data_IF_725357550775
#
_entry.id   IF_725357550775
#
_cell.length_a   1.000
_cell.length_b   1.000
_cell.length_c   1.000
_cell.angle_alpha   90.00
_cell.angle_beta   90.00
_cell.angle_gamma   90.00
#
_symmetry.space_group_name_H-M   'P 1'
#
loop_
_entity.id
_entity.type
_entity.pdbx_description
1 polymer ?
#
# COMPACT_ATOMS: atom_id res chain seq x y z
N UNK A 1 52.40 -32.50 -17.84
CA UNK A 1 52.15 -31.57 -16.59
C UNK A 1 51.39 -30.94 -16.15
N UNK A 2 50.57 -31.43 -15.66
CA UNK A 2 48.50 -31.27 -15.17
C UNK A 2 48.86 -29.23 -14.47
N UNK A 3 48.40 -28.99 -14.99
CA UNK A 3 47.41 -27.28 -15.08
C UNK A 3 46.04 -27.45 -14.51
N UNK A 4 45.40 -28.07 -13.58
CA UNK A 4 43.80 -27.94 -13.05
C UNK A 4 43.77 -26.49 -13.13
N UNK A 5 42.83 -25.53 -13.57
CA UNK A 5 42.65 -24.35 -13.62
C UNK A 5 40.91 -24.87 -12.59
N UNK A 6 41.09 -23.95 -11.37
CA UNK A 6 40.04 -23.93 -10.76
C UNK A 6 38.77 -23.52 -10.85
N UNK A 7 37.91 -23.90 -10.73
CA UNK A 7 36.25 -23.88 -9.90
C UNK A 7 36.17 -22.49 -9.53
N UNK A 8 35.62 -21.02 -10.31
CA UNK A 8 35.21 -20.29 -9.58
C UNK A 8 33.72 -19.96 -9.30
N UNK A 9 33.42 -20.62 -8.33
CA UNK A 9 31.48 -20.80 -8.28
C UNK A 9 31.17 -19.04 -7.71
N UNK A 10 30.61 -18.81 -8.14
CA UNK A 10 29.74 -17.46 -8.11
C UNK A 10 28.96 -17.68 -6.86
N UNK A 11 29.20 -17.43 -5.84
CA UNK A 11 28.16 -17.01 -4.74
C UNK A 11 27.72 -15.80 -5.10
N UNK A 12 26.45 -16.29 -5.65
CA UNK A 12 25.41 -15.17 -5.40
C UNK A 12 24.95 -14.36 -3.79
N UNK A 13 25.52 -13.87 -3.72
CA UNK A 13 25.62 -13.21 -2.24
C UNK A 13 23.83 -12.38 -2.34
N UNK A 14 22.77 -13.13 -1.77
CA UNK A 14 21.94 -12.42 -1.68
C UNK A 14 22.19 -11.55 -1.10
N UNK A 15 21.59 -10.39 -2.10
CA UNK A 15 21.74 -8.84 -1.24
C UNK A 15 20.38 -8.77 -1.34
N UNK A 16 19.72 -8.67 -0.19
CA UNK A 16 18.37 -8.22 -0.44
C UNK A 16 18.58 -6.52 -0.56
N UNK A 17 18.74 -6.66 -1.48
CA UNK A 17 18.32 -5.19 -2.25
C UNK A 17 16.93 -4.71 -1.66
N UNK A 18 17.48 -3.51 -0.70
CA UNK A 18 15.90 -3.00 -0.51
C UNK A 18 14.91 -2.63 -1.30
N UNK A 19 14.25 -3.10 -1.66
CA UNK A 19 13.20 -3.06 -2.87
C UNK A 19 13.05 -1.44 -2.86
N UNK A 20 13.26 -0.74 -3.84
CA UNK A 20 13.00 0.76 -4.21
C UNK A 20 12.01 0.67 -4.91
N UNK A 21 10.46 1.00 -4.01
CA UNK A 21 9.18 0.79 -4.56
C UNK A 21 8.75 1.80 -5.74
N UNK A 22 9.51 3.20 -6.21
CA UNK A 22 9.67 4.03 -6.78
C UNK A 22 8.39 4.63 -7.02
N UNK A 23 7.56 4.98 -6.04
CA UNK A 23 6.33 5.03 -6.30
C UNK A 23 6.19 6.73 -6.98
N UNK A 24 7.15 6.98 -6.62
CA UNK A 24 7.03 8.66 -6.83
C UNK A 24 7.07 9.68 -5.42
N UNK A 25 6.86 8.86 -4.08
CA UNK A 25 6.43 9.56 -2.73
C UNK A 25 7.27 8.54 -2.12
N UNK A 26 7.81 8.94 -1.27
CA UNK A 26 8.85 8.83 -0.09
C UNK A 26 8.01 7.63 1.16
N UNK A 27 6.87 8.71 1.32
CA UNK A 27 5.93 8.07 2.72
C UNK A 27 5.42 6.66 1.92
N UNK A 28 4.94 6.78 0.62
CA UNK A 28 4.21 5.79 0.12
C UNK A 28 5.13 4.25 -0.16
N UNK A 29 5.98 4.70 -0.72
CA UNK A 29 7.42 3.95 -0.48
C UNK A 29 7.57 2.92 0.92
N UNK A 30 8.06 4.04 1.83
CA UNK A 30 8.44 3.32 3.12
C UNK A 30 7.33 2.58 4.09
N UNK A 31 6.02 2.68 3.48
CA UNK A 31 4.45 2.41 4.09
C UNK A 31 4.96 1.01 3.01
N UNK A 32 4.90 0.75 1.69
CA UNK A 32 5.26 -0.63 1.16
C UNK A 32 5.97 -1.02 1.95
N UNK A 33 7.34 -0.89 2.16
CA UNK A 33 7.86 -1.47 2.64
C UNK A 33 7.64 -2.00 4.50
N UNK A 34 6.95 -1.35 4.92
CA UNK A 34 6.51 -1.80 6.13
C UNK A 34 5.31 -3.58 5.85
N UNK A 35 4.93 -2.49 4.66
CA UNK A 35 3.48 -3.67 4.45
C UNK A 35 4.44 -4.86 4.14
N UNK A 36 5.76 -4.83 3.32
CA UNK A 36 6.27 -6.05 2.54
C UNK A 36 6.94 -6.94 4.04
N UNK A 37 7.57 -6.72 4.81
CA UNK A 37 8.47 -6.86 5.99
C UNK A 37 7.40 -7.39 6.85
N UNK A 38 6.40 -7.34 7.22
CA UNK A 38 5.31 -7.49 8.04
C UNK A 38 4.33 -8.69 7.59
N UNK A 39 4.13 -8.53 6.27
CA UNK A 39 3.66 -9.82 5.80
C UNK A 39 4.36 -11.08 5.84
N UNK A 40 5.65 -10.74 5.43
CA UNK A 40 6.78 -11.69 5.40
C UNK A 40 7.34 -12.29 6.50
N UNK A 41 6.56 -11.77 7.92
CA UNK A 41 6.14 -12.64 9.21
C UNK A 41 5.16 -14.11 9.08
N UNK A 42 4.06 -13.46 8.54
CA UNK A 42 3.05 -14.46 8.16
C UNK A 42 2.52 -13.85 6.67
N UNK A 43 2.84 -15.06 5.59
CA UNK A 43 2.23 -14.79 4.08
C UNK A 43 1.55 -15.28 4.13
N UNK A 44 1.08 -16.69 4.52
CA UNK A 44 -0.64 -17.48 4.28
C UNK A 44 -1.97 -16.61 4.91
N UNK A 45 -1.46 -15.73 6.31
CA UNK A 45 -2.17 -14.93 6.53
C UNK A 45 -2.65 -13.53 6.27
N UNK A 46 -1.21 -13.24 5.36
CA UNK A 46 -1.56 -12.19 4.44
C UNK A 46 -2.52 -12.14 3.42
N UNK A 47 -1.87 -13.19 2.78
CA UNK A 47 -2.70 -13.50 1.55
C UNK A 47 -4.37 -14.10 1.24
N UNK A 48 -4.31 -14.37 2.65
CA UNK A 48 -6.24 -14.37 3.01
C UNK A 48 -6.43 -13.25 3.29
N UNK A 49 -6.21 -12.41 4.21
CA UNK A 49 -6.32 -11.37 3.96
C UNK A 49 -6.78 -10.25 3.39
N UNK A 50 -5.96 -10.19 2.53
CA UNK A 50 -5.84 -9.69 0.90
C UNK A 50 -7.48 -9.93 0.09
N UNK A 51 -7.35 -11.50 -0.32
CA UNK A 51 -8.44 -12.06 -0.71
C UNK A 51 -10.15 -11.82 -0.19
N UNK A 52 -9.91 -12.06 1.03
CA UNK A 52 -10.91 -10.91 2.26
C UNK A 52 -10.94 -9.73 1.60
N UNK A 53 -10.08 -8.88 1.74
CA UNK A 53 -10.27 -7.11 1.54
C UNK A 53 -10.82 -7.06 0.40
N UNK A 54 -10.37 -7.10 -0.73
CA UNK A 54 -10.53 -6.95 -2.14
C UNK A 54 -11.33 -8.09 -2.71
N UNK A 55 -12.27 -8.35 -1.78
CA UNK A 55 -12.86 -9.56 -2.46
C UNK A 55 -12.65 -10.49 -3.47
N UNK A 56 -11.73 -11.15 -3.28
CA UNK A 56 -10.99 -11.67 -4.53
C UNK A 56 -10.87 -13.19 -4.09
N UNK A 57 -10.77 -14.41 -5.31
CA UNK A 57 -9.92 -15.78 -5.16
C UNK A 57 -8.72 -15.76 -4.47
N UNK A 58 -8.32 -16.87 -3.65
CA UNK A 58 -6.68 -16.76 -3.39
C UNK A 58 -6.19 -17.11 -4.66
N UNK A 59 -6.07 -17.93 -5.48
CA UNK A 59 -5.50 -17.83 -6.98
C UNK A 59 -5.02 -16.75 -7.16
N UNK A 60 -5.74 -15.86 -7.26
CA UNK A 60 -5.72 -14.39 -8.30
C UNK A 60 -4.69 -13.70 -7.20
N UNK A 61 -4.69 -13.89 -5.62
CA UNK A 61 -3.50 -13.35 -5.04
C UNK A 61 -2.43 -14.32 -5.53
N UNK A 62 -2.56 -15.37 -5.64
CA UNK A 62 -1.35 -16.31 -5.41
C UNK A 62 -0.19 -16.48 -7.01
N UNK A 63 -1.39 -15.71 -8.37
CA UNK A 63 -0.40 -15.47 -9.54
C UNK A 63 -0.01 -14.02 -9.48
N UNK A 64 -0.16 -13.59 -8.71
CA UNK A 64 0.42 -11.99 -8.25
C UNK A 64 2.05 -12.85 -7.94
N UNK A 65 2.22 -13.42 -6.97
CA UNK A 65 3.65 -13.87 -5.84
C UNK A 65 4.10 -14.70 -7.35
N UNK A 66 3.56 -15.46 -7.78
CA UNK A 66 3.76 -16.24 -9.44
C UNK A 66 4.74 -15.65 -10.38
N UNK A 67 4.25 -14.49 -10.34
CA UNK A 67 4.76 -13.40 -11.49
C UNK A 67 6.04 -12.61 -10.75
N UNK A 68 6.37 -12.69 -9.51
CA UNK A 68 7.80 -12.61 -8.88
C UNK A 68 7.07 -11.07 -8.25
N UNK A 69 5.99 -10.62 -7.61
CA UNK A 69 5.75 -9.53 -6.90
C UNK A 69 5.88 -10.00 -5.41
N UNK A 70 6.54 -9.31 -4.87
CA UNK A 70 6.80 -9.19 -3.17
C UNK A 70 5.14 -9.13 -2.73
N UNK A 71 4.89 -8.88 -1.51
CA UNK A 71 3.72 -8.38 -0.51
C UNK A 71 3.44 -7.20 -0.59
N UNK A 72 3.90 -6.10 -0.94
CA UNK A 72 3.85 -4.83 -0.96
C UNK A 72 3.69 -4.30 -2.60
N UNK A 73 4.11 -5.08 -3.24
CA UNK A 73 3.88 -5.00 -5.00
C UNK A 73 2.74 -5.81 -4.84
N UNK A 74 2.06 -6.66 -4.60
CA UNK A 74 0.80 -7.14 -4.65
C UNK A 74 -0.32 -6.68 -3.93
N UNK A 75 -0.05 -5.90 -2.70
CA UNK A 75 -1.05 -5.07 -1.93
C UNK A 75 -1.10 -3.60 -3.11
N UNK A 76 -0.15 -3.16 -2.94
CA UNK A 76 -0.42 -2.20 -4.36
C UNK A 76 -0.73 -2.17 -6.01
N UNK A 77 -0.87 -3.58 -6.83
CA UNK A 77 -1.31 -4.17 -7.45
C UNK A 77 -2.83 -4.16 -7.31
N UNK A 78 -3.36 -4.93 -6.35
CA UNK A 78 -4.67 -5.08 -5.85
C UNK A 78 -5.32 -3.25 -5.92
N UNK A 79 -4.44 -2.35 -5.11
CA UNK A 79 -4.96 -1.23 -4.31
C UNK A 79 -5.02 -0.65 -5.82
N UNK A 80 -3.93 -0.27 -6.60
CA UNK A 80 -4.26 0.07 -7.95
C UNK A 80 -5.36 -0.24 -8.67
N UNK A 81 -5.64 -1.65 -8.70
CA UNK A 81 -6.93 -2.28 -8.96
C UNK A 81 -8.55 -1.98 -9.10
N UNK A 82 -8.38 -1.55 -7.61
CA UNK A 82 -9.48 -1.26 -6.56
C UNK A 82 -9.97 0.01 -7.34
N UNK A 83 -8.89 1.35 -7.01
CA UNK A 83 -8.99 2.68 -7.18
C UNK A 83 -9.22 3.43 -8.79
N UNK A 84 -8.72 2.51 -9.36
CA UNK A 84 -8.48 2.78 -10.78
C UNK A 84 -9.59 2.09 -11.87
N UNK A 85 -10.45 1.28 -11.13
CA UNK A 85 -11.27 0.18 -11.62
C UNK A 85 -11.04 -0.60 -13.02
N UNK A 86 -9.37 -1.12 -12.80
CA UNK A 86 -9.14 -2.21 -13.58
C UNK A 86 -9.25 -3.41 -13.16
N UNK A 87 -9.19 -4.31 -13.94
CA UNK A 87 -8.99 -5.83 -13.60
C UNK A 87 -7.45 -6.05 -13.32
N UNK A 88 -7.48 -6.97 -12.41
CA UNK A 88 -6.14 -7.17 -11.48
C UNK A 88 -5.16 -7.87 -12.60
N UNK A 89 -5.30 -8.25 -13.82
CA UNK A 89 -4.83 -9.54 -14.83
C UNK A 89 -4.17 -7.73 -15.57
N UNK A 90 -4.68 -6.70 -16.01
CA UNK A 90 -4.42 -5.17 -16.26
C UNK A 90 -2.99 -4.91 -15.97
N UNK A 91 -3.09 -4.83 -14.86
CA UNK A 91 -2.36 -4.43 -13.86
C UNK A 91 -0.99 -5.26 -13.45
N UNK A 92 -0.80 -6.77 -13.63
CA UNK A 92 -0.24 -8.08 -14.05
C UNK A 92 0.75 -7.83 -15.10
N UNK A 93 -0.29 -7.24 -16.37
CA UNK A 93 0.28 -6.85 -17.47
C UNK A 93 1.09 -6.12 -17.79
N UNK A 94 0.94 -4.51 -16.77
CA UNK A 94 1.68 -3.56 -16.65
C UNK A 94 3.30 -4.05 -15.54
N UNK A 95 3.13 -4.87 -15.02
CA UNK A 95 3.96 -5.18 -13.93
C UNK A 95 4.94 -6.11 -14.77
N UNK A 96 4.51 -7.08 -15.70
CA UNK A 96 5.89 -7.99 -16.64
C UNK A 96 6.47 -6.84 -17.31
N UNK A 97 6.11 -6.05 -18.29
CA UNK A 97 6.53 -5.26 -19.05
C UNK A 97 7.19 -3.75 -18.55
N UNK A 98 6.41 -3.35 -17.54
CA UNK A 98 7.32 -2.12 -17.41
C UNK A 98 7.63 -1.96 -15.58
N UNK A 99 8.16 -2.98 -14.28
CA UNK A 99 8.36 -3.11 -13.40
C UNK A 99 9.61 -2.48 -12.93
N UNK A 100 10.36 -2.24 -14.06
CA UNK A 100 11.83 -1.48 -13.87
C UNK A 100 11.86 -0.23 -13.69
N UNK A 101 10.37 0.38 -14.43
CA UNK A 101 10.12 2.24 -14.35
C UNK A 101 9.30 2.19 -12.73
N UNK A 102 9.13 1.33 -11.97
CA UNK A 102 9.00 1.65 -10.46
C UNK A 102 7.14 1.69 -10.46
N UNK A 103 6.79 2.09 -9.47
CA UNK A 103 5.08 1.77 -9.29
C UNK A 103 4.49 3.25 -9.24
N UNK A 104 5.03 4.42 -9.65
CA UNK A 104 4.79 5.80 -10.23
C UNK A 104 4.44 5.83 -11.24
N UNK A 105 5.29 5.11 -12.44
CA UNK A 105 5.00 5.13 -14.10
C UNK A 105 3.90 4.15 -13.88
N UNK A 106 4.19 2.84 -13.62
CA UNK A 106 2.90 1.84 -13.75
C UNK A 106 1.42 2.66 -13.23
N UNK A 107 1.40 3.13 -11.73
CA UNK A 107 0.18 3.68 -11.41
C UNK A 107 -0.56 4.87 -12.81
N UNK A 108 0.61 5.48 -13.23
CA UNK A 108 0.43 6.58 -14.27
C UNK A 108 -0.49 6.11 -15.41
N UNK A 109 0.47 4.89 -16.28
CA UNK A 109 -0.12 4.30 -17.38
C UNK A 109 -1.59 3.15 -16.96
N UNK A 110 -1.80 3.12 -15.76
CA UNK A 110 -3.22 2.57 -15.44
C UNK A 110 -4.20 3.67 -15.22
N UNK A 111 -3.83 5.05 -15.47
CA UNK A 111 -5.15 6.01 -15.23
C UNK A 111 -4.75 6.86 -13.71
N UNK A 112 -3.87 6.09 -12.71
CA UNK A 112 -3.49 7.21 -11.09
C UNK A 112 -2.42 8.33 -11.63
N UNK A 113 -2.90 9.51 -11.36
CA UNK A 113 -1.81 10.64 -11.85
C UNK A 113 -1.23 11.29 -10.83
N UNK A 114 -0.20 11.16 -10.29
CA UNK A 114 0.35 11.88 -9.38
C UNK A 114 -0.31 13.15 -8.90
N UNK A 115 -0.96 12.97 -7.58
CA UNK A 115 -1.26 14.51 -7.08
C UNK A 115 -2.99 14.20 -7.44
N UNK A 116 -3.29 13.37 -8.32
CA UNK A 116 -5.22 13.06 -7.76
C UNK A 116 -5.33 12.40 -6.52
N UNK A 117 -6.69 12.57 -6.80
CA UNK A 117 -7.78 12.10 -5.37
C UNK A 117 -7.17 10.89 -5.10
N UNK A 118 -7.06 9.95 -5.79
CA UNK A 118 -6.99 8.39 -6.34
C UNK A 118 -5.18 8.47 -6.06
N UNK A 119 -4.16 9.19 -5.78
CA UNK A 119 -3.08 8.50 -5.38
C UNK A 119 -3.27 9.02 -4.12
N UNK A 120 -3.43 10.39 -4.21
CA UNK A 120 -3.69 10.59 -2.24
C UNK A 120 -4.93 9.20 -1.75
N UNK A 121 -5.31 8.84 -2.08
CA UNK A 121 -5.84 7.48 -1.93
C UNK A 121 -5.28 6.60 -1.56
N UNK A 122 -4.14 6.12 -2.48
CA UNK A 122 -3.48 4.74 -2.78
C UNK A 122 -2.67 5.12 -1.12
N UNK A 123 -2.29 6.58 -1.61
CA UNK A 123 -0.79 6.87 0.04
C UNK A 123 -1.57 6.26 1.26
N UNK A 124 -3.32 7.00 1.53
CA UNK A 124 -3.19 7.02 2.61
C UNK A 124 -4.03 5.03 2.85
N UNK A 125 -4.05 4.72 1.87
CA UNK A 125 -4.66 2.87 1.99
C UNK A 125 -3.16 2.39 2.64
N UNK A 126 -2.01 2.78 1.75
CA UNK A 126 -0.52 2.12 1.97
C UNK A 126 0.06 2.36 3.42
N UNK A 127 -0.43 3.71 4.20
CA UNK A 127 -0.13 4.08 5.44
C UNK A 127 -1.11 3.43 6.74
N UNK A 128 -2.26 2.81 6.09
CA UNK A 128 -3.28 2.44 7.19
C UNK A 128 -3.07 0.76 7.15
N UNK A 129 -2.23 0.25 5.73
CA UNK A 129 -2.16 -0.87 6.01
C UNK A 129 -1.03 -1.31 6.69
N UNK A 130 -0.42 -0.02 6.72
CA UNK A 130 1.08 -0.24 7.09
C UNK A 130 1.09 -0.15 8.74
N UNK A 131 0.67 1.00 9.35
CA UNK A 131 0.26 1.18 10.45
C UNK A 131 -0.70 -0.28 11.04
N UNK A 132 -1.31 -0.86 10.40
CA UNK A 132 -2.53 -1.95 11.25
C UNK A 132 -1.67 -3.24 11.49
N UNK A 133 -1.15 -3.00 10.44
CA UNK A 133 0.27 -4.44 10.64
C UNK A 133 0.98 -4.35 11.81
N UNK A 134 1.81 -2.87 11.71
CA UNK A 134 3.19 -2.65 12.89
C UNK A 134 2.16 -2.60 14.53
N UNK A 135 1.22 -3.01 14.92
CA UNK A 135 0.72 -3.46 16.17
C UNK A 135 -0.68 -3.69 16.46
N UNK A 136 -1.01 -4.16 16.98
CA UNK A 136 -2.82 -4.35 17.60
C UNK A 136 -2.42 -2.98 18.93
N UNK A 137 -2.79 -2.32 19.17
CA UNK A 137 -3.26 -1.25 20.10
C UNK A 137 -3.17 0.70 19.60
N UNK A 138 -3.77 1.06 18.39
CA UNK A 138 -4.43 2.41 19.54
C UNK A 138 -5.29 2.72 18.69
N UNK A 139 -6.29 3.51 19.75
CA UNK A 139 -7.41 3.90 19.75
C UNK A 139 -7.66 4.37 18.53
N UNK A 140 -9.01 4.28 18.28
CA UNK A 140 -9.35 5.06 16.70
C UNK A 140 -9.54 7.04 17.32
N UNK A 141 -8.90 7.30 16.98
CA UNK A 141 -9.24 9.09 16.80
C UNK A 141 -9.64 9.47 15.02
N UNK A 142 -10.57 9.45 14.41
CA UNK A 142 -11.15 9.50 13.01
C UNK A 142 -11.35 11.20 13.43
N UNK A 143 -10.72 12.00 12.74
CA UNK A 143 -11.11 13.70 13.06
C UNK A 143 -11.72 13.64 11.32
N UNK A 144 -13.57 13.55 12.13
CA UNK A 144 -14.22 14.14 11.48
C UNK A 144 -14.40 15.35 11.88
N UNK A 145 -13.97 16.33 10.29
CA UNK A 145 -13.90 17.71 10.55
C UNK A 145 -15.53 17.31 10.13
N UNK A 146 -16.75 17.64 10.93
CA UNK A 146 -18.44 18.39 10.54
C UNK A 146 -17.98 19.72 11.06
N UNK A 147 -17.90 20.60 9.67
CA UNK A 147 -18.16 22.10 9.50
C UNK A 147 -20.12 22.36 10.05
N UNK A 148 -20.38 23.01 10.59
CA UNK A 148 -21.34 23.10 11.29
C UNK A 148 -21.81 24.73 11.78
N UNK A 149 -21.93 25.73 11.07
CA UNK A 149 -22.06 27.34 11.00
C UNK A 149 -23.59 26.87 11.77
N UNK A 150 -23.35 27.58 13.11
CA UNK A 150 -24.79 28.20 13.50
C UNK A 150 -24.31 29.13 14.85
N UNK A 151 -24.96 30.76 14.47
CA UNK A 151 -25.85 31.44 15.80
C UNK A 151 -25.12 31.95 17.03
N UNK A 152 -24.03 32.94 16.68
CA UNK A 152 -23.75 34.37 17.86
C UNK A 152 -25.21 34.92 17.65
N UNK A 153 -25.99 34.35 19.04
CA UNK A 153 -26.51 35.55 19.27
C UNK A 153 -26.06 36.09 20.96
N UNK A 154 -26.35 37.31 20.67
CA UNK A 154 -26.16 38.19 21.84
C UNK A 154 -27.72 38.44 22.40
N UNK A 155 -27.93 38.74 23.82
CA UNK A 155 -29.23 39.30 24.12
C UNK A 155 -29.42 38.84 25.60
N UNK A 156 -29.41 39.59 26.79
CA UNK A 156 -29.86 40.60 27.14
C UNK A 156 -31.06 40.58 28.12
N UNK A 157 -30.64 40.80 29.68
CA UNK A 157 -32.00 40.78 30.46
C UNK A 157 -33.01 39.86 31.35
N UNK A 158 -32.72 39.38 32.37
CA UNK A 158 -33.36 40.55 33.15
C UNK A 158 -33.46 39.65 34.73
N UNK A 159 -33.39 40.43 36.04
CA UNK A 159 -33.34 39.77 37.51
C UNK A 159 -34.57 38.99 37.52
N UNK A 160 -34.49 39.08 39.19
CA UNK A 160 -35.22 38.98 40.15
C UNK A 160 -35.91 37.39 40.23
N UNK A 161 -35.71 36.86 41.63
CA UNK A 161 -36.69 36.24 42.79
C UNK A 161 -36.77 34.89 43.18
N UNK A 162 -36.39 34.49 44.50
CA UNK A 162 -37.23 33.40 45.53
C UNK A 162 -35.89 32.42 45.78
N UNK A 163 -35.44 31.49 46.47
CA UNK A 163 -35.89 31.66 48.01
C UNK A 163 -34.69 32.38 48.89
#
# INVERSE_FOLDING_TARGET
MKKTIFLALILVSGVALGQDYRSGDVELDASLKIVNNDANKDLTFFKANLAKTFNVGLPKVETCFKVGMNAGDVFMAFQISNIAKRPIEDVISVYKTSKSKGWGAMAKELGIKPGSAEFHALKGKAKDKSKGNSGAKSNGNGNGKSNGNSGKSKGNGNGKGKK
#
